data_IF_676176949291
#
_entry.id   IF_676176949291
#
_cell.length_a   1.000
_cell.length_b   1.000
_cell.length_c   1.000
_cell.angle_alpha   90.00
_cell.angle_beta   90.00
_cell.angle_gamma   90.00
#
_symmetry.space_group_name_H-M   'P 1'
#
loop_
_entity.id
_entity.type
_entity.pdbx_description
1 polymer ?
#
# COMPACT_ATOMS: atom_id res chain seq x y z
N UNK A 1 9.35 14.43 4.71
CA UNK A 1 9.61 13.18 5.33
C UNK A 1 8.20 12.53 5.43
N UNK A 2 8.62 11.24 4.64
CA UNK A 2 7.33 10.35 5.37
C UNK A 2 7.72 8.88 5.93
N UNK A 3 7.16 8.07 6.55
CA UNK A 3 7.59 6.78 7.02
C UNK A 3 6.60 5.74 6.89
N UNK A 4 6.45 4.94 6.01
CA UNK A 4 5.19 3.80 5.68
C UNK A 4 5.93 2.35 6.37
N UNK A 5 4.87 2.16 7.18
CA UNK A 5 5.24 0.93 7.68
C UNK A 5 3.62 -0.30 7.02
N UNK A 6 4.19 -1.14 6.52
CA UNK A 6 3.18 -2.32 6.13
C UNK A 6 3.10 -3.44 6.31
N UNK A 7 2.44 -4.14 7.44
CA UNK A 7 1.91 -5.63 7.10
C UNK A 7 1.20 -6.51 6.01
N UNK A 8 2.10 -7.60 5.91
CA UNK A 8 1.35 -8.48 4.32
C UNK A 8 1.49 -7.42 3.61
N UNK A 9 2.46 -6.24 3.30
CA UNK A 9 2.46 -5.90 1.86
C UNK A 9 2.73 -6.71 0.56
N UNK A 10 1.27 -6.29 -0.31
CA UNK A 10 1.32 -6.43 -1.90
C UNK A 10 2.47 -6.83 -2.46
N UNK A 11 3.03 -7.51 -3.27
CA UNK A 11 4.07 -7.82 -4.14
C UNK A 11 4.19 -6.00 -4.95
N UNK A 12 2.63 -6.14 -5.60
CA UNK A 12 2.71 -4.50 -6.67
C UNK A 12 2.74 -3.30 -5.80
N UNK A 13 2.65 -2.99 -4.53
CA UNK A 13 2.64 -2.03 -3.90
C UNK A 13 4.35 -1.79 -3.63
N UNK A 14 4.65 -2.58 -2.69
CA UNK A 14 6.39 -2.74 -2.94
C UNK A 14 7.19 -2.21 -3.84
N UNK A 15 7.14 -2.72 -4.90
CA UNK A 15 7.95 -2.31 -6.01
C UNK A 15 7.37 -1.03 -6.65
N UNK A 16 5.73 -0.27 -6.10
CA UNK A 16 5.47 1.54 -6.37
C UNK A 16 6.16 2.15 -5.38
N UNK A 17 6.29 1.74 -3.92
CA UNK A 17 6.99 1.97 -2.85
C UNK A 17 8.41 2.45 -3.26
N UNK A 18 9.05 1.18 -3.59
CA UNK A 18 10.85 1.38 -3.58
C UNK A 18 11.14 2.18 -4.36
N UNK A 19 10.45 2.52 -6.07
CA UNK A 19 10.72 3.54 -6.49
C UNK A 19 10.87 4.88 -6.20
N UNK A 20 10.12 5.51 -5.10
CA UNK A 20 10.23 6.42 -4.07
C UNK A 20 10.54 6.41 -2.88
N UNK A 21 10.65 5.74 -2.30
CA UNK A 21 10.97 5.52 -0.78
C UNK A 21 12.16 4.14 -0.38
N UNK A 22 13.15 4.49 0.30
CA UNK A 22 13.93 3.31 1.01
C UNK A 22 13.27 2.40 1.57
N UNK A 23 13.32 1.42 1.06
CA UNK A 23 13.00 -0.04 2.61
C UNK A 23 14.44 -0.11 3.36
N UNK A 24 14.22 -0.13 4.46
CA UNK A 24 15.19 0.22 5.15
C UNK A 24 14.88 -1.06 6.19
N UNK A 25 13.47 -2.01 6.28
CA UNK A 25 13.17 -3.43 7.06
C UNK A 25 12.29 -3.83 5.81
N UNK A 26 11.89 -4.80 6.63
CA UNK A 26 10.78 -5.51 5.77
C UNK A 26 9.62 -5.07 5.82
N UNK A 27 8.67 -4.68 4.95
CA UNK A 27 7.68 -3.40 5.14
C UNK A 27 7.83 -1.99 5.95
N UNK A 28 9.08 -2.02 5.80
CA UNK A 28 8.93 0.06 6.42
C UNK A 28 9.70 0.65 5.28
N UNK A 29 9.25 1.45 5.14
CA UNK A 29 9.63 2.24 4.01
C UNK A 29 10.06 4.07 4.25
N UNK A 30 11.36 4.63 4.22
CA UNK A 30 11.53 6.25 4.22
C UNK A 30 11.83 6.41 3.39
N UNK A 31 11.09 8.26 3.10
CA UNK A 31 11.74 8.99 2.40
C UNK A 31 11.52 10.41 2.31
N UNK A 32 11.90 11.44 1.50
CA UNK A 32 11.86 12.59 1.87
C UNK A 32 10.93 13.08 0.10
N UNK A 33 9.41 13.10 -0.04
CA UNK A 33 9.17 13.62 -1.32
C UNK A 33 8.40 15.02 -0.75
N UNK A 34 7.80 15.65 -2.01
CA UNK A 34 7.54 16.75 -2.00
C UNK A 34 5.60 16.63 -1.56
N UNK A 35 4.83 17.39 -1.16
CA UNK A 35 3.45 17.05 -0.69
C UNK A 35 2.62 15.99 -1.74
N UNK A 36 2.86 16.01 -3.18
CA UNK A 36 1.67 15.90 -3.94
C UNK A 36 2.29 14.45 -4.25
N UNK A 37 3.64 13.99 -3.96
CA UNK A 37 4.43 13.02 -3.94
C UNK A 37 4.13 12.19 -3.15
N UNK A 38 3.72 12.73 -1.87
CA UNK A 38 3.52 12.19 -0.55
C UNK A 38 1.52 11.56 -0.64
N UNK A 39 1.25 12.17 -1.32
CA UNK A 39 -0.33 12.33 -1.28
C UNK A 39 -0.69 10.91 -2.28
N UNK A 40 -0.21 11.17 -3.58
CA UNK A 40 -0.21 10.38 -4.36
C UNK A 40 0.22 8.85 -4.04
N UNK A 41 1.55 8.78 -3.28
CA UNK A 41 1.73 7.83 -2.74
C UNK A 41 0.91 7.20 -1.64
N UNK A 42 0.23 8.24 -0.94
CA UNK A 42 -0.93 7.47 0.05
C UNK A 42 -1.99 6.92 -0.68
N UNK A 43 -2.33 7.61 -1.90
CA UNK A 43 -4.14 7.11 -2.52
C UNK A 43 -3.36 6.01 -3.22
N UNK A 44 -2.42 5.38 -3.83
CA UNK A 44 -1.62 4.35 -4.31
C UNK A 44 -1.71 3.06 -3.38
N UNK A 45 -1.55 3.84 -2.15
CA UNK A 45 -1.62 2.25 -1.14
C UNK A 45 -2.23 1.89 -0.41
N UNK A 46 -3.84 3.48 -0.61
CA UNK A 46 -4.89 3.19 -0.10
C UNK A 46 -5.57 2.04 -1.05
N UNK A 47 -5.40 2.19 -2.10
CA UNK A 47 -6.26 1.43 -3.49
C UNK A 47 -5.86 0.31 -3.39
N UNK A 48 -4.62 -0.27 -3.17
CA UNK A 48 -3.75 -1.38 -3.32
C UNK A 48 -4.22 -2.39 -2.13
N UNK A 49 -4.16 -1.73 -1.15
CA UNK A 49 -4.53 -2.45 0.48
C UNK A 49 -6.04 -2.61 0.57
N UNK A 50 -6.91 -2.25 0.07
CA UNK A 50 -8.38 -2.74 -0.22
C UNK A 50 -8.50 -3.97 -1.13
N UNK A 51 -9.15 -4.83 -0.09
CA UNK A 51 -9.25 -6.13 -1.04
C UNK A 51 -10.77 -5.52 -1.79
N UNK A 52 -10.27 -5.74 -3.38
CA UNK A 52 -11.57 -5.94 -4.26
C UNK A 52 -12.23 -6.63 -3.77
N UNK A 53 -13.51 -6.29 -3.14
CA UNK A 53 -14.51 -6.68 -2.32
C UNK A 53 -14.74 -8.39 -3.08
N UNK A 54 -14.67 -9.36 -2.64
CA UNK A 54 -15.58 -10.36 -3.16
C UNK A 54 -16.59 -9.66 -2.43
N UNK A 55 -18.01 -9.43 -3.18
CA UNK A 55 -18.77 -9.34 -2.59
C UNK A 55 -19.53 -10.47 -1.84
N UNK A 56 -19.74 -10.30 -0.42
CA UNK A 56 -20.07 -11.40 0.44
C UNK A 56 -21.17 -12.34 -0.19
N UNK A 57 -20.40 -13.16 -0.89
CA UNK A 57 -21.96 -14.22 -1.92
C UNK A 57 -22.25 -14.67 -0.64
N UNK A 58 -23.80 -14.95 -0.94
CA UNK A 58 -24.88 -15.23 -0.25
C UNK A 58 -24.75 -16.45 0.48
N UNK A 59 -24.34 -17.31 1.29
CA UNK A 59 -24.88 -18.47 2.25
C UNK A 59 -25.85 -18.76 1.44
N UNK A 60 -25.88 -19.61 0.40
CA UNK A 60 -27.31 -20.37 -0.23
C UNK A 60 -27.60 -21.63 1.06
N UNK A 61 -28.24 -21.30 1.59
CA UNK A 61 -28.94 -22.70 2.61
C UNK A 61 -29.33 -23.34 1.25
N UNK A 62 -28.70 -24.70 1.77
CA UNK A 62 -29.28 -25.99 1.28
C UNK A 62 -28.92 -27.26 2.71
#
# INVERSE_FOLDING_TARGET
>A
MIVLVLTACPAGLRGHLTRWLLEVSAGVFVGHTSTRVRDELWNRTVELIRPRSRPYGHHRQH
#
